data_IF_531018000542
#
_entry.id   IF_531018000542
#
_cell.length_a   1.000
_cell.length_b   1.000
_cell.length_c   1.000
_cell.angle_alpha   90.00
_cell.angle_beta   90.00
_cell.angle_gamma   90.00
#
_symmetry.space_group_name_H-M   'P 1'
#
loop_
_entity.id
_entity.type
_entity.pdbx_description
1 polymer ?
#
# COMPACT_ATOMS: atom_id res chain seq x y z
N UNK A 1 -0.07 -36.02 -7.46
CA UNK A 1 -0.31 -34.38 -7.41
C UNK A 1 0.88 -34.10 -6.91
N UNK A 2 1.58 -33.13 -7.33
CA UNK A 2 3.43 -32.70 -7.18
C UNK A 2 2.75 -31.39 -6.13
N UNK A 3 3.55 -32.21 -4.70
CA UNK A 3 3.61 -31.20 -3.78
C UNK A 3 4.67 -29.68 -4.28
N UNK A 4 3.37 -29.25 -3.99
CA UNK A 4 4.14 -27.57 -3.93
C UNK A 4 4.08 -26.53 -2.72
N UNK A 5 4.57 -27.90 -1.92
CA UNK A 5 4.72 -27.31 -0.50
C UNK A 5 6.89 -26.96 -0.37
N UNK A 6 7.32 -27.37 -1.65
CA UNK A 6 8.76 -27.33 -0.83
C UNK A 6 9.68 -25.72 -1.60
N UNK A 7 9.59 -25.52 -0.02
CA UNK A 7 10.62 -24.58 -0.11
C UNK A 7 10.74 -23.54 -0.36
N UNK A 8 9.96 -22.49 -0.18
CA UNK A 8 10.16 -20.65 -0.14
C UNK A 8 11.66 -20.53 0.65
N UNK A 9 12.65 -20.36 0.11
CA UNK A 9 13.90 -19.91 0.63
C UNK A 9 13.61 -18.85 1.61
N UNK A 10 14.87 -18.60 2.37
CA UNK A 10 14.69 -17.52 3.61
C UNK A 10 14.42 -16.29 3.51
N UNK A 11 15.04 -16.09 1.81
CA UNK A 11 14.71 -14.97 1.38
C UNK A 11 13.50 -14.32 0.94
N UNK A 12 12.98 -15.53 0.16
CA UNK A 12 11.55 -15.46 -0.74
C UNK A 12 10.39 -14.96 1.40
N UNK A 13 10.59 -16.24 2.01
CA UNK A 13 10.00 -15.78 3.56
C UNK A 13 10.24 -14.39 3.84
N UNK A 14 11.39 -14.17 3.63
CA UNK A 14 11.78 -12.47 4.34
C UNK A 14 10.76 -11.47 3.91
N UNK A 15 10.77 -11.60 2.22
CA UNK A 15 10.41 -11.08 1.44
C UNK A 15 8.71 -10.80 1.73
N UNK A 16 8.06 -11.82 1.52
CA UNK A 16 6.89 -11.98 1.96
C UNK A 16 6.11 -11.84 3.35
N UNK A 17 7.41 -11.72 4.10
CA UNK A 17 6.68 -10.96 5.61
C UNK A 17 6.87 -9.96 5.60
N UNK A 18 7.98 -9.14 4.89
CA UNK A 18 7.88 -7.62 4.88
C UNK A 18 6.81 -6.73 3.99
N UNK A 19 6.84 -7.79 2.84
CA UNK A 19 5.23 -7.22 1.92
C UNK A 19 4.04 -7.12 2.43
N UNK A 20 3.62 -8.61 3.32
CA UNK A 20 2.83 -8.68 4.10
C UNK A 20 2.55 -7.35 5.30
N UNK A 21 3.60 -7.06 6.14
CA UNK A 21 3.82 -5.67 7.16
C UNK A 21 3.13 -4.82 6.22
N UNK A 22 4.15 -4.05 4.90
CA UNK A 22 3.67 -3.07 4.31
C UNK A 22 1.94 -3.01 4.06
N UNK A 23 1.68 -3.98 3.04
CA UNK A 23 0.17 -4.05 2.68
C UNK A 23 -0.85 -3.97 4.20
N UNK A 24 -0.40 -4.66 5.49
CA UNK A 24 -1.54 -4.52 6.60
C UNK A 24 -1.01 -2.80 6.97
N UNK A 25 0.02 -2.21 6.89
CA UNK A 25 0.27 -0.37 7.03
C UNK A 25 -0.78 0.19 5.70
N UNK A 26 -0.59 -0.45 4.90
CA UNK A 26 -1.51 0.14 3.81
C UNK A 26 -3.13 0.04 3.89
N UNK A 27 -3.58 -1.27 4.24
CA UNK A 27 -4.89 -1.58 4.59
C UNK A 27 -5.18 -0.91 5.76
N UNK A 28 -4.43 -0.16 6.62
CA UNK A 28 -4.80 0.65 8.39
C UNK A 28 -5.93 1.79 7.79
N UNK A 29 -6.90 1.71 7.71
CA UNK A 29 -7.49 3.00 7.68
C UNK A 29 -7.71 3.71 8.52
N UNK A 30 -7.22 3.22 10.04
CA UNK A 30 -7.13 3.77 11.39
C UNK A 30 -6.12 4.81 11.16
N UNK A 31 -4.98 4.70 10.86
CA UNK A 31 -4.27 5.35 10.69
C UNK A 31 -3.68 6.36 9.28
N UNK A 32 -4.93 5.76 8.44
CA UNK A 32 -4.94 6.92 7.75
C UNK A 32 -5.64 8.07 7.97
N UNK A 33 -7.06 7.38 8.50
CA UNK A 33 -8.17 9.00 9.27
C UNK A 33 -7.11 9.61 10.42
N UNK A 34 -6.12 9.58 10.99
CA UNK A 34 -5.73 9.77 12.03
C UNK A 34 -4.43 10.87 12.03
N UNK A 35 -3.69 10.42 10.89
CA UNK A 35 -2.64 10.82 9.77
C UNK A 35 -1.94 10.84 8.93
N UNK A 36 -2.72 11.25 7.47
CA UNK A 36 -2.69 10.47 6.29
C UNK A 36 -0.83 11.34 5.97
N UNK A 37 -0.36 12.15 6.26
CA UNK A 37 1.11 12.33 6.34
C UNK A 37 2.05 11.58 6.81
N UNK A 38 1.57 10.67 8.08
CA UNK A 38 2.80 10.02 8.83
C UNK A 38 2.42 8.78 8.20
N UNK A 39 1.01 8.03 7.93
CA UNK A 39 0.42 6.94 6.88
C UNK A 39 1.37 6.75 5.84
N UNK A 40 1.84 7.78 5.21
CA UNK A 40 2.29 8.08 3.72
C UNK A 40 4.10 8.30 4.16
N UNK A 41 4.27 8.37 5.20
CA UNK A 41 5.96 8.43 5.20
C UNK A 41 6.52 6.80 5.40
N UNK A 42 5.76 6.18 6.61
CA UNK A 42 5.67 5.06 7.27
C UNK A 42 5.90 4.12 5.99
N UNK A 43 4.57 4.04 4.78
CA UNK A 43 4.60 3.26 3.23
C UNK A 43 5.83 3.05 2.89
N UNK A 44 6.16 4.61 2.86
CA UNK A 44 7.67 5.12 1.86
C UNK A 44 9.08 4.71 2.23
N UNK A 45 9.04 4.53 3.94
CA UNK A 45 10.10 3.88 4.84
C UNK A 45 10.00 2.23 4.52
N UNK A 46 9.33 1.96 4.55
CA UNK A 46 9.18 0.91 4.67
C UNK A 46 9.74 0.08 3.35
N UNK A 47 9.06 0.51 2.12
CA UNK A 47 9.59 0.63 1.18
C UNK A 47 11.09 0.74 0.70
N UNK A 48 10.68 1.39 1.22
CA UNK A 48 12.91 1.87 0.98
C UNK A 48 13.58 1.35 1.78
N UNK A 49 13.45 0.56 2.95
CA UNK A 49 13.70 -0.42 3.88
C UNK A 49 14.01 -1.51 3.36
N UNK A 50 13.05 -2.14 2.19
CA UNK A 50 13.31 -3.27 1.68
C UNK A 50 14.13 -3.40 0.31
N UNK A 51 14.15 -2.37 -0.44
CA UNK A 51 14.74 -1.78 -1.73
C UNK A 51 16.27 -2.06 -1.17
N UNK A 52 16.34 -1.02 0.19
CA UNK A 52 18.19 -1.06 0.27
C UNK A 52 18.61 -2.34 1.37
N UNK A 53 17.73 -3.45 1.59
CA UNK A 53 17.99 -4.57 1.64
C UNK A 53 17.95 -5.82 0.88
N UNK A 54 17.50 -5.32 -0.15
CA UNK A 54 17.87 -6.09 -1.54
C UNK A 54 16.58 -6.96 -1.48
N UNK A 55 15.74 -6.39 -1.21
CA UNK A 55 14.33 -7.73 -0.82
C UNK A 55 13.39 -7.95 -1.99
N UNK A 56 13.31 -6.31 -2.46
CA UNK A 56 12.72 -6.47 -3.61
C UNK A 56 13.37 -5.50 -5.01
N UNK A 57 13.16 -5.30 -5.93
CA UNK A 57 14.04 -4.33 -6.79
C UNK A 57 13.57 -3.77 -7.50
N UNK A 58 14.01 -2.81 -7.96
CA UNK A 58 13.59 -1.25 -8.13
C UNK A 58 12.58 -1.06 -8.88
N UNK A 59 11.93 -2.03 -9.29
CA UNK A 59 10.57 -1.99 -10.28
C UNK A 59 9.67 -2.53 -9.10
N UNK A 60 9.41 -3.01 -8.36
CA UNK A 60 9.03 -3.59 -7.26
C UNK A 60 8.98 -2.41 -6.07
N UNK A 61 9.63 -1.89 -5.75
CA UNK A 61 9.59 -0.85 -5.25
C UNK A 61 9.15 0.58 -6.02
N UNK A 62 8.98 0.80 -7.03
CA UNK A 62 8.63 2.05 -7.72
C UNK A 62 6.66 1.45 -7.93
N UNK A 63 6.89 0.58 -7.91
CA UNK A 63 5.08 -0.25 -7.86
C UNK A 63 4.58 0.03 -6.73
N UNK A 64 5.10 -0.07 -5.31
CA UNK A 64 5.37 0.24 -3.96
C UNK A 64 4.54 1.51 -3.73
N UNK A 65 5.72 2.59 -3.93
CA UNK A 65 5.35 3.79 -4.21
C UNK A 65 4.68 4.38 -4.85
N UNK A 66 4.27 3.98 -6.25
CA UNK A 66 3.06 4.41 -6.68
C UNK A 66 1.48 3.98 -6.09
N UNK A 67 1.58 2.81 -5.13
CA UNK A 67 0.16 2.61 -4.36
C UNK A 67 0.05 2.95 -3.41
N UNK A 68 1.45 3.27 -2.49
CA UNK A 68 1.34 4.46 -1.41
C UNK A 68 0.91 5.71 -1.55
N UNK A 69 1.23 6.40 -2.97
CA UNK A 69 1.35 7.88 -3.10
C UNK A 69 -0.48 7.72 -3.70
N UNK A 70 -0.93 6.45 -4.28
CA UNK A 70 -2.42 6.60 -4.66
C UNK A 70 -3.07 6.25 -3.71
N UNK A 71 -2.82 5.81 -2.45
CA UNK A 71 -3.32 5.57 -1.01
C UNK A 71 -3.97 7.41 -0.24
N UNK A 72 -2.87 7.64 -0.23
CA UNK A 72 -2.58 9.06 0.00
C UNK A 72 -3.67 9.87 -0.46
N UNK A 73 -3.24 10.26 -2.37
CA UNK A 73 -4.21 11.18 -2.98
C UNK A 73 -5.67 10.41 -2.28
N UNK A 74 -6.04 9.42 -2.33
CA UNK A 74 -7.45 9.07 -1.74
C UNK A 74 -7.75 10.06 -0.42
N UNK A 75 -6.85 9.37 0.98
CA UNK A 75 -7.07 10.42 1.99
C UNK A 75 -7.27 11.60 1.85
N UNK A 76 -6.10 12.39 0.93
CA UNK A 76 -6.06 13.91 1.01
C UNK A 76 -7.39 14.14 0.69
N UNK A 77 -7.62 13.37 -0.93
CA UNK A 77 -9.10 14.03 -1.78
C UNK A 77 -10.46 14.18 -1.00
N UNK A 78 -10.33 13.20 0.05
CA UNK A 78 -11.49 12.94 0.87
C UNK A 78 -12.17 12.16 0.12
N UNK A 79 -11.77 11.05 -0.72
CA UNK A 79 -13.23 9.96 -1.55
C UNK A 79 -13.74 9.67 -0.52
N UNK A 80 -13.18 9.47 0.57
CA UNK A 80 -14.35 8.69 1.77
C UNK A 80 -15.22 10.12 2.56
N UNK A 81 -15.23 11.32 1.99
CA UNK A 81 -16.15 12.43 2.49
C UNK A 81 -16.98 12.97 1.26
N UNK A 82 -16.93 12.45 -0.04
CA UNK A 82 -17.82 12.81 -1.12
C UNK A 82 -18.86 12.33 -0.37
N UNK A 83 -19.87 13.37 -0.24
CA UNK A 83 -21.21 13.82 -0.01
C UNK A 83 -21.99 12.95 -1.37
N UNK A 84 -22.51 11.82 -1.27
CA UNK A 84 -22.85 11.63 -2.84
C UNK A 84 -24.13 12.53 -2.99
N UNK A 85 -23.91 13.23 -4.10
CA UNK A 85 -24.87 14.29 -4.79
C UNK A 85 -25.37 13.69 -5.75
N UNK A 86 -26.77 13.13 -5.32
CA UNK A 86 -27.67 12.79 -6.31
C UNK A 86 -27.98 13.76 -7.16
N UNK A 87 -28.07 13.95 -8.57
CA UNK A 87 -28.80 14.87 -9.59
C UNK A 87 -28.18 16.48 -9.53
N UNK A 88 -27.03 16.21 -10.32
CA UNK A 88 -26.63 16.67 -11.89
C UNK A 88 -27.56 15.87 -12.60
N UNK A 89 -29.21 16.44 -12.82
CA UNK A 89 -30.17 15.85 -13.77
C UNK A 89 -31.20 17.06 -14.42
N UNK A 90 -30.12 18.05 -15.05
CA UNK A 90 -30.38 19.10 -15.45
C UNK A 90 -31.09 18.04 -17.38
N UNK A 91 -32.10 17.59 -17.44
CA UNK A 91 -32.68 17.40 -18.79
C UNK A 91 -34.49 16.73 -18.76
N UNK A 92 -34.89 18.46 -18.61
CA UNK A 92 -35.97 18.65 -19.72
C UNK A 92 -36.95 19.92 -19.42
#
# INVERSE_FOLDING_TARGET
MRTFEKNLSAAQLLKLNCLADWYRVLKSRAFRMDSPDEYHDELLRQADEMDRRGIICWQEWRDLRLEADAAYLRAVAGEDYRPVNPTSSSAK
#
